data_IF_000302249832
#
_entry.id   IF_000302249832
#
_cell.length_a   1.000
_cell.length_b   1.000
_cell.length_c   1.000
_cell.angle_alpha   90.00
_cell.angle_beta   90.00
_cell.angle_gamma   90.00
#
_symmetry.space_group_name_H-M   'P 1'
#
loop_
_entity.id
_entity.type
_entity.pdbx_description
1 polymer ?
#
# COMPACT_ATOMS: atom_id res chain seq x y z
N UNK A 1 -23.54 -31.48 23.28
CA UNK A 1 -22.52 -30.60 23.46
C UNK A 1 -22.05 -30.35 22.40
N UNK A 2 -22.01 -28.98 22.54
CA UNK A 2 -21.56 -27.81 21.19
C UNK A 2 -19.84 -27.42 21.03
N UNK A 3 -19.20 -28.20 20.59
CA UNK A 3 -17.67 -27.76 19.77
C UNK A 3 -17.68 -26.80 19.25
N UNK A 4 -16.88 -25.38 19.50
CA UNK A 4 -16.43 -24.61 18.89
C UNK A 4 -15.08 -23.93 18.77
N UNK A 5 -14.69 -23.33 18.18
CA UNK A 5 -13.30 -22.83 18.01
C UNK A 5 -12.94 -21.89 19.03
N UNK A 6 -11.70 -21.23 19.31
CA UNK A 6 -11.36 -20.21 20.00
C UNK A 6 -12.09 -18.67 20.13
N UNK A 7 -13.05 -18.72 18.43
CA UNK A 7 -13.68 -17.68 18.06
C UNK A 7 -15.19 -17.44 18.63
N UNK A 8 -15.60 -18.60 19.19
CA UNK A 8 -16.74 -18.19 19.62
C UNK A 8 -16.88 -17.45 20.92
N UNK A 9 -16.16 -16.46 21.38
CA UNK A 9 -16.07 -15.50 22.53
C UNK A 9 -16.97 -14.56 22.15
N UNK A 10 -17.41 -14.08 20.75
CA UNK A 10 -17.64 -12.56 20.63
C UNK A 10 -18.89 -13.26 19.09
N UNK A 11 -20.03 -12.37 18.74
CA UNK A 11 -20.58 -12.33 17.54
C UNK A 11 -21.79 -13.30 17.23
N UNK A 12 -21.84 -14.39 18.12
CA UNK A 12 -23.15 -14.89 18.40
C UNK A 12 -23.63 -15.41 19.78
N UNK A 13 -25.36 -15.41 19.36
CA UNK A 13 -26.04 -15.15 20.73
C UNK A 13 -26.35 -16.35 21.53
N UNK A 14 -26.03 -16.98 22.60
CA UNK A 14 -26.68 -18.05 22.90
C UNK A 14 -27.56 -18.50 23.75
N UNK A 15 -28.70 -18.73 22.96
CA UNK A 15 -29.63 -18.79 23.75
C UNK A 15 -30.11 -20.38 24.50
N UNK A 16 -30.72 -20.18 25.99
CA UNK A 16 -30.55 -21.63 26.56
C UNK A 16 -31.84 -22.10 26.18
N UNK A 17 -32.11 -23.30 25.76
CA UNK A 17 -33.20 -24.11 25.38
C UNK A 17 -33.39 -24.31 23.80
N UNK A 18 -32.58 -23.71 23.19
CA UNK A 18 -32.28 -23.87 21.58
C UNK A 18 -33.24 -22.06 21.12
N UNK A 19 -33.25 -21.53 19.67
CA UNK A 19 -33.54 -20.58 19.26
C UNK A 19 -34.92 -21.07 18.69
N UNK A 20 -35.57 -20.28 19.98
CA UNK A 20 -37.27 -20.49 19.17
C UNK A 20 -38.25 -20.06 18.22
N UNK A 21 -37.17 -18.76 17.53
CA UNK A 21 -37.26 -18.16 16.71
C UNK A 21 -36.99 -18.72 15.01
N UNK A 22 -35.98 -19.29 14.89
CA UNK A 22 -35.41 -20.85 13.89
C UNK A 22 -36.46 -21.95 14.22
N UNK A 23 -36.70 -22.12 15.25
CA UNK A 23 -37.70 -23.40 15.41
C UNK A 23 -38.98 -22.73 14.88
N UNK A 24 -39.68 -21.62 14.93
CA UNK A 24 -41.02 -21.18 14.48
C UNK A 24 -40.26 -21.11 12.64
N UNK A 25 -39.65 -20.90 12.49
CA UNK A 25 -39.21 -19.98 11.08
C UNK A 25 -39.49 -21.02 9.99
N UNK A 26 -39.10 -22.46 10.53
CA UNK A 26 -39.24 -23.49 9.98
C UNK A 26 -40.17 -24.00 9.45
N UNK A 27 -41.86 -23.38 10.19
CA UNK A 27 -42.84 -23.83 10.35
C UNK A 27 -43.81 -22.03 9.79
N UNK A 28 -43.43 -21.53 9.05
CA UNK A 28 -44.04 -19.93 8.61
C UNK A 28 -45.51 -19.91 8.89
N UNK A 29 -46.17 -20.90 7.99
CA UNK A 29 -47.72 -20.98 7.73
C UNK A 29 -48.56 -22.14 9.02
N UNK A 30 -47.96 -22.52 10.27
CA UNK A 30 -48.43 -23.22 11.14
C UNK A 30 -49.57 -22.72 11.63
N UNK A 31 -50.71 -23.56 11.74
CA UNK A 31 -52.01 -23.29 12.81
C UNK A 31 -50.95 -22.82 14.26
N UNK A 32 -52.08 -21.99 14.84
CA UNK A 32 -51.63 -21.21 16.13
C UNK A 32 -51.80 -22.61 17.59
N UNK A 33 -52.23 -23.53 17.48
CA UNK A 33 -51.75 -24.73 18.02
C UNK A 33 -50.69 -26.10 18.23
N UNK A 34 -50.06 -25.56 16.92
CA UNK A 34 -48.16 -26.00 16.64
C UNK A 34 -47.67 -25.08 17.12
N UNK A 35 -47.88 -23.74 17.03
CA UNK A 35 -46.95 -22.43 17.60
C UNK A 35 -46.93 -22.52 18.94
N UNK A 36 -48.02 -22.63 19.38
CA UNK A 36 -48.35 -23.18 20.95
C UNK A 36 -47.38 -24.08 21.27
N UNK A 37 -47.78 -25.39 21.08
CA UNK A 37 -46.91 -26.71 21.21
C UNK A 37 -45.19 -26.56 21.07
N UNK A 38 -44.59 -25.75 19.88
CA UNK A 38 -43.49 -25.24 19.89
C UNK A 38 -42.88 -24.71 21.25
N UNK A 39 -43.90 -23.70 21.84
CA UNK A 39 -43.40 -22.77 22.79
C UNK A 39 -43.24 -23.14 23.50
N UNK A 40 -44.01 -24.28 23.97
CA UNK A 40 -44.49 -24.82 25.28
C UNK A 40 -43.01 -25.59 25.31
N UNK A 41 -42.74 -26.60 24.27
CA UNK A 41 -41.80 -27.41 24.16
C UNK A 41 -40.26 -26.66 24.08
N UNK A 42 -40.02 -25.79 23.90
CA UNK A 42 -38.80 -24.48 24.19
C UNK A 42 -39.42 -24.29 25.18
N UNK A 43 -40.33 -23.69 26.00
CA UNK A 43 -39.83 -23.29 27.26
C UNK A 43 -39.73 -24.17 28.58
N UNK A 44 -39.83 -25.76 28.28
CA UNK A 44 -39.31 -26.71 29.20
C UNK A 44 -37.89 -27.33 28.81
N UNK A 45 -37.52 -26.84 28.00
CA UNK A 45 -36.35 -27.25 27.41
C UNK A 45 -34.92 -26.39 28.22
N UNK A 46 -35.53 -24.92 28.28
CA UNK A 46 -35.28 -23.85 28.38
C UNK A 46 -35.32 -23.83 30.21
N UNK A 47 -36.48 -24.03 30.73
CA UNK A 47 -36.49 -24.16 32.35
C UNK A 47 -35.68 -25.36 32.74
N UNK A 48 -35.56 -26.85 32.07
CA UNK A 48 -35.07 -27.87 32.46
C UNK A 48 -33.30 -27.55 32.26
N UNK A 49 -32.49 -26.72 31.42
CA UNK A 49 -31.35 -25.89 31.51
C UNK A 49 -30.95 -25.01 32.32
N UNK A 50 -32.07 -24.30 32.96
CA UNK A 50 -31.66 -23.05 33.85
C UNK A 50 -31.45 -24.19 35.24
N UNK A 51 -32.47 -25.46 35.30
CA UNK A 51 -32.82 -26.07 36.86
C UNK A 51 -30.89 -26.90 36.51
N UNK A 52 -30.88 -27.04 36.01
CA UNK A 52 -29.17 -27.90 35.75
C UNK A 52 -28.06 -26.82 35.67
N UNK A 53 -28.29 -25.78 36.14
CA UNK A 53 -27.17 -24.47 36.36
C UNK A 53 -26.90 -23.75 34.90
N UNK A 54 -27.60 -23.93 33.91
CA UNK A 54 -26.94 -23.16 32.74
C UNK A 54 -25.82 -23.39 31.94
N UNK A 55 -25.06 -22.67 31.27
CA UNK A 55 -24.35 -23.30 30.39
C UNK A 55 -22.96 -23.57 31.37
N UNK A 56 -22.49 -24.56 30.70
CA UNK A 56 -21.26 -24.65 31.47
C UNK A 56 -20.39 -24.47 29.96
N UNK A 57 -19.28 -23.91 30.50
CA UNK A 57 -18.15 -23.89 29.63
C UNK A 57 -16.99 -24.49 29.89
N UNK A 58 -16.53 -25.29 28.69
CA UNK A 58 -15.08 -25.62 28.86
C UNK A 58 -13.88 -25.12 27.82
N UNK A 59 -12.91 -24.34 28.25
CA UNK A 59 -11.90 -24.28 27.67
C UNK A 59 -10.43 -25.18 27.57
N UNK A 60 -10.28 -25.87 26.49
CA UNK A 60 -9.50 -26.50 26.59
C UNK A 60 -7.63 -25.73 26.52
N UNK A 61 -7.58 -24.49 26.87
CA UNK A 61 -6.29 -23.42 26.74
C UNK A 61 -6.88 -22.31 26.76
N UNK A 62 -5.98 -21.36 27.17
CA UNK A 62 -6.16 -19.84 27.53
C UNK A 62 -5.71 -19.28 26.65
N UNK A 63 -6.51 -17.96 26.03
CA UNK A 63 -5.64 -16.96 25.29
C UNK A 63 -5.28 -16.05 25.13
N UNK A 64 -3.96 -15.69 24.88
CA UNK A 64 -2.79 -14.34 24.59
C UNK A 64 -3.22 -13.67 25.66
N UNK A 65 -4.48 -13.02 25.51
CA UNK A 65 -5.34 -11.61 26.42
C UNK A 65 -6.80 -12.55 27.41
N UNK A 66 -6.45 -12.00 28.47
CA UNK A 66 -6.99 -12.16 29.57
C UNK A 66 -8.48 -11.64 29.66
N UNK A 67 -8.55 -10.59 28.77
CA UNK A 67 -9.80 -10.17 28.12
C UNK A 67 -10.93 -11.29 27.48
N UNK A 68 -9.76 -11.66 26.49
CA UNK A 68 -10.84 -12.73 25.42
C UNK A 68 -11.58 -14.23 26.55
N UNK A 69 -9.99 -14.49 27.11
CA UNK A 69 -10.83 -15.22 28.49
C UNK A 69 -11.83 -15.11 28.82
N UNK A 70 -12.36 -14.13 29.40
CA UNK A 70 -13.30 -13.18 30.32
C UNK A 70 -14.17 -13.03 29.40
N UNK A 71 -14.02 -12.67 28.23
CA UNK A 71 -15.08 -12.57 27.02
C UNK A 71 -16.23 -13.85 26.96
N UNK A 72 -15.09 -15.08 26.72
CA UNK A 72 -15.45 -16.23 26.59
C UNK A 72 -16.70 -16.93 27.95
N UNK A 73 -15.76 -16.57 29.25
CA UNK A 73 -16.37 -16.66 30.43
C UNK A 73 -17.73 -16.46 30.77
N UNK A 74 -18.17 -14.74 30.25
CA UNK A 74 -18.99 -14.27 30.31
C UNK A 74 -20.05 -14.35 29.74
N UNK A 75 -19.74 -15.60 28.69
CA UNK A 75 -21.02 -15.70 28.03
C UNK A 75 -22.05 -17.24 28.91
N UNK A 76 -21.39 -17.78 29.51
CA UNK A 76 -21.98 -18.55 30.69
C UNK A 76 -23.28 -18.15 31.13
N UNK A 77 -22.63 -16.82 31.66
CA UNK A 77 -23.96 -15.45 32.55
C UNK A 77 -24.48 -14.83 31.88
N UNK A 78 -25.02 -14.72 30.46
CA UNK A 78 -25.48 -13.81 29.51
C UNK A 78 -27.11 -13.41 30.61
N UNK A 79 -27.79 -12.17 30.55
CA UNK A 79 -28.95 -11.91 30.68
C UNK A 79 -29.11 -11.81 32.18
N UNK A 80 -28.23 -12.54 33.13
CA UNK A 80 -28.21 -12.73 34.82
C UNK A 80 -28.55 -14.42 35.10
N UNK A 81 -29.06 -15.14 33.35
CA UNK A 81 -29.01 -16.47 33.66
C UNK A 81 -27.78 -17.49 34.94
N UNK A 82 -27.97 -18.24 34.97
CA UNK A 82 -26.88 -19.12 36.11
C UNK A 82 -25.90 -19.65 35.09
N UNK A 83 -24.49 -20.23 35.39
CA UNK A 83 -23.61 -20.01 34.34
C UNK A 83 -22.53 -21.07 34.94
N UNK A 84 -21.54 -21.81 34.19
CA UNK A 84 -20.35 -22.13 34.85
C UNK A 84 -19.58 -22.18 34.23
N UNK A 85 -18.13 -21.95 34.37
CA UNK A 85 -16.85 -22.34 33.29
C UNK A 85 -15.42 -22.86 34.05
N UNK A 86 -15.45 -23.70 32.75
CA UNK A 86 -13.95 -24.24 33.67
C UNK A 86 -13.05 -24.11 32.53
N UNK A 87 -11.55 -24.33 32.77
CA UNK A 87 -10.34 -24.43 31.62
C UNK A 87 -9.75 -25.22 32.13
N UNK A 88 -9.24 -25.94 31.07
CA UNK A 88 -8.52 -27.33 31.17
C UNK A 88 -7.19 -26.91 30.59
N UNK A 89 -5.42 -27.22 30.96
CA UNK A 89 -4.44 -26.66 30.60
C UNK A 89 -3.79 -27.49 30.37
N UNK A 90 -3.08 -27.63 29.10
CA UNK A 90 -1.87 -28.57 29.40
C UNK A 90 -0.14 -27.49 29.75
N UNK A 91 0.83 -27.93 30.49
CA UNK A 91 2.19 -27.95 30.01
C UNK A 91 2.88 -27.47 28.61
N UNK A 92 2.02 -28.19 28.00
CA UNK A 92 2.73 -27.95 26.39
C UNK A 92 1.92 -26.73 25.62
N UNK A 93 0.72 -26.64 26.13
CA UNK A 93 0.54 -25.00 25.20
C UNK A 93 1.33 -23.74 25.15
N UNK A 94 0.87 -23.46 24.12
CA UNK A 94 1.98 -22.16 23.69
C UNK A 94 2.21 -21.07 24.57
N UNK A 95 1.23 -20.64 25.14
CA UNK A 95 1.09 -19.87 26.86
C UNK A 95 1.93 -20.08 27.40
N UNK A 96 1.80 -21.51 28.35
CA UNK A 96 2.61 -22.29 29.18
C UNK A 96 4.51 -22.59 28.60
N UNK A 97 4.69 -22.84 27.56
CA UNK A 97 5.75 -23.24 26.80
C UNK A 97 7.06 -21.73 27.05
N UNK A 98 6.43 -20.13 26.64
CA UNK A 98 6.86 -19.94 26.27
C UNK A 98 7.09 -18.79 27.81
N UNK A 99 6.36 -19.18 28.81
CA UNK A 99 6.54 -18.23 30.18
C UNK A 99 6.32 -18.93 31.21
N UNK A 100 6.67 -19.81 30.78
CA UNK A 100 6.30 -21.23 32.30
C UNK A 100 8.47 -21.27 32.69
N UNK A 101 8.61 -21.68 33.46
CA UNK A 101 10.47 -21.69 33.75
C UNK A 101 10.24 -22.92 33.70
N UNK A 102 11.43 -23.58 33.17
CA UNK A 102 12.07 -25.00 33.09
C UNK A 102 11.86 -25.46 34.60
N UNK A 103 11.96 -24.85 35.51
CA UNK A 103 11.81 -24.89 37.20
C UNK A 103 10.84 -25.88 37.37
N UNK A 104 9.32 -24.79 36.97
CA UNK A 104 8.31 -24.68 37.48
C UNK A 104 7.73 -25.75 37.02
N UNK A 105 7.95 -25.97 35.39
CA UNK A 105 7.79 -27.17 34.36
C UNK A 105 8.17 -28.65 35.11
N UNK A 106 9.47 -28.61 35.42
CA UNK A 106 10.54 -29.94 35.82
C UNK A 106 9.47 -30.26 37.33
N UNK A 107 9.00 -28.96 38.42
CA UNK A 107 8.32 -29.28 39.12
C UNK A 107 6.62 -30.19 39.56
N UNK A 108 6.36 -29.70 37.94
CA UNK A 108 4.59 -29.88 37.76
C UNK A 108 5.00 -31.45 37.19
N UNK A 109 5.81 -31.51 36.40
CA UNK A 109 5.76 -32.99 35.40
C UNK A 109 6.47 -33.45 36.95
N UNK A 110 6.96 -33.80 37.92
CA UNK A 110 7.08 -34.38 39.13
C UNK A 110 5.96 -34.62 40.22
N UNK A 111 5.09 -33.85 39.99
CA UNK A 111 3.36 -33.36 41.18
C UNK A 111 2.98 -34.41 39.81
N UNK A 112 2.57 -34.45 39.09
CA UNK A 112 1.86 -35.45 38.05
C UNK A 112 2.05 -36.53 37.55
N UNK A 113 3.58 -36.88 37.83
CA UNK A 113 3.89 -38.47 37.70
C UNK A 113 3.41 -39.44 39.00
N UNK A 114 3.30 -38.70 39.55
CA UNK A 114 2.57 -39.83 41.20
C UNK A 114 1.19 -39.87 41.11
N UNK A 115 -0.02 -38.88 40.52
CA UNK A 115 -1.24 -38.82 40.84
C UNK A 115 -1.76 -39.15 39.45
N UNK A 116 -1.72 -39.00 38.53
CA UNK A 116 -2.16 -38.81 36.94
C UNK A 116 -3.69 -37.53 36.98
N UNK A 117 -3.51 -36.72 38.22
CA UNK A 117 -4.93 -35.79 38.57
C UNK A 117 -4.62 -34.62 37.68
N UNK A 118 -5.98 -34.07 37.87
CA UNK A 118 -5.41 -32.59 37.51
C UNK A 118 -4.81 -32.10 38.70
N UNK A 119 -3.70 -30.99 38.38
CA UNK A 119 -2.99 -29.87 39.25
C UNK A 119 -4.05 -28.83 39.66
N UNK A 120 -4.79 -28.41 40.77
CA UNK A 120 -5.44 -27.42 40.90
C UNK A 120 -4.77 -26.90 42.42
N UNK A 121 -3.72 -25.40 41.66
CA UNK A 121 -2.71 -24.84 42.84
C UNK A 121 -3.47 -23.08 42.52
N UNK A 122 -3.60 -22.86 43.56
CA UNK A 122 -3.68 -20.87 43.53
C UNK A 122 -2.21 -20.37 42.93
N UNK A 123 -1.32 -20.67 42.76
CA UNK A 123 0.37 -20.38 42.50
C UNK A 123 0.33 -20.54 40.91
N UNK A 124 -0.17 -21.92 40.38
CA UNK A 124 -0.63 -22.15 39.26
C UNK A 124 -1.55 -20.82 38.27
N UNK A 125 -2.10 -20.66 38.82
CA UNK A 125 -3.11 -19.85 38.09
C UNK A 125 -2.71 -18.68 38.30
N UNK A 126 -1.56 -17.96 39.17
CA UNK A 126 -1.20 -16.92 39.70
C UNK A 126 0.08 -16.82 38.10
N UNK A 127 0.22 -17.59 38.38
CA UNK A 127 1.69 -17.74 36.97
C UNK A 127 1.16 -17.63 36.01
N UNK A 128 0.15 -18.10 35.28
CA UNK A 128 -0.57 -18.41 34.45
C UNK A 128 -1.38 -17.06 33.95
N UNK A 129 -1.62 -15.90 35.08
CA UNK A 129 -1.80 -14.59 35.02
C UNK A 129 -0.94 -13.81 34.64
N UNK A 130 0.13 -14.11 35.45
CA UNK A 130 1.30 -13.01 35.01
C UNK A 130 2.20 -13.35 33.63
N UNK A 131 2.11 -14.76 33.22
CA UNK A 131 2.34 -14.91 31.45
C UNK A 131 0.98 -14.24 30.68
N UNK A 132 0.10 -14.76 31.37
CA UNK A 132 -0.41 -13.79 30.08
C UNK A 132 -0.43 -11.54 30.33
N UNK A 133 0.06 -11.52 31.27
CA UNK A 133 0.53 -10.37 31.64
C UNK A 133 1.56 -9.70 30.64
N UNK A 134 2.17 -10.38 31.03
CA UNK A 134 3.79 -10.37 30.28
C UNK A 134 3.23 -10.33 28.60
N UNK A 135 2.50 -11.72 28.23
CA UNK A 135 2.20 -11.20 26.59
C UNK A 135 1.58 -10.03 25.80
N UNK A 136 0.53 -9.97 27.35
CA UNK A 136 -0.21 -8.43 26.64
C UNK A 136 0.55 -7.23 26.46
N UNK A 137 1.69 -7.46 27.49
CA UNK A 137 2.41 -6.14 27.64
C UNK A 137 3.41 -6.07 26.46
N UNK A 138 4.19 -7.19 26.22
CA UNK A 138 5.01 -7.28 25.04
C UNK A 138 4.14 -6.76 23.22
N UNK A 139 3.14 -7.78 23.35
CA UNK A 139 1.95 -7.35 22.43
C UNK A 139 1.57 -5.56 22.19
N UNK A 140 0.98 -5.00 23.61
CA UNK A 140 1.11 -4.03 23.72
C UNK A 140 2.06 -2.68 23.40
N UNK A 141 3.60 -3.48 23.83
CA UNK A 141 5.01 -1.96 22.88
C UNK A 141 4.85 -3.03 21.83
N UNK A 142 4.43 -3.94 21.03
CA UNK A 142 4.46 -3.74 19.59
C UNK A 142 3.54 -2.68 19.00
N UNK A 143 2.19 -3.04 19.30
CA UNK A 143 1.39 -2.26 18.21
C UNK A 143 2.18 -0.64 18.88
N UNK A 144 2.52 -0.63 19.76
CA UNK A 144 2.77 1.00 19.99
C UNK A 144 3.34 1.28 19.51
N UNK A 145 4.67 0.42 19.01
CA UNK A 145 5.84 1.05 18.01
C UNK A 145 5.69 0.89 16.79
N UNK A 146 4.15 0.60 16.46
CA UNK A 146 3.96 0.33 15.24
C UNK A 146 2.85 1.13 14.76
N UNK A 147 2.10 2.20 15.84
CA UNK A 147 1.25 3.38 15.91
C UNK A 147 2.34 4.45 15.53
N UNK A 148 3.70 4.81 16.38
CA UNK A 148 4.70 5.90 16.28
C UNK A 148 4.98 5.76 14.95
N UNK A 149 5.58 4.83 13.71
CA UNK A 149 5.26 5.19 12.59
C UNK A 149 4.48 5.29 11.55
N UNK A 150 3.13 5.18 12.39
CA UNK A 150 2.15 5.30 11.70
C UNK A 150 1.37 6.49 11.59
N UNK A 151 1.12 7.02 12.91
CA UNK A 151 1.39 8.20 13.17
C UNK A 151 1.71 9.51 12.02
N UNK A 152 3.19 9.48 11.91
CA UNK A 152 4.21 9.94 10.72
C UNK A 152 3.56 10.00 9.21
N UNK A 153 3.11 8.86 8.91
CA UNK A 153 2.69 8.67 7.75
C UNK A 153 1.03 8.99 7.49
N UNK A 154 0.14 8.80 8.61
CA UNK A 154 -0.99 9.88 8.45
C UNK A 154 -0.97 10.98 8.90
N UNK A 155 -0.39 11.82 9.42
CA UNK A 155 -0.32 13.31 9.50
C UNK A 155 0.39 13.93 7.86
N UNK A 156 1.34 13.05 7.06
CA UNK A 156 1.38 13.48 6.35
C UNK A 156 0.08 13.30 5.10
N UNK A 157 -0.49 11.85 5.48
CA UNK A 157 -1.72 11.62 4.45
C UNK A 157 -3.08 12.59 4.37
N UNK A 158 -3.32 13.18 5.63
CA UNK A 158 -4.15 14.19 6.00
C UNK A 158 -3.67 15.25 4.87
N UNK A 159 -2.10 15.74 5.15
CA UNK A 159 -1.99 17.05 4.00
C UNK A 159 -2.57 16.53 2.96
N UNK A 160 -1.75 15.74 2.30
CA UNK A 160 -1.79 15.26 0.85
C UNK A 160 -3.81 15.14 0.43
N UNK A 161 -4.22 14.65 1.54
CA UNK A 161 -5.74 14.08 0.93
C UNK A 161 -6.56 15.51 1.42
N UNK A 162 -6.05 16.57 2.03
CA UNK A 162 -6.88 17.98 2.34
C UNK A 162 -6.18 18.34 1.33
N UNK A 163 -5.14 18.55 0.47
CA UNK A 163 -4.96 19.42 -0.92
C UNK A 163 -5.90 18.80 -1.74
N UNK A 164 -6.00 17.40 -1.87
CA UNK A 164 -6.40 16.99 -3.28
C UNK A 164 -7.88 16.86 -2.99
N UNK A 165 -8.67 17.43 -1.81
CA UNK A 165 -10.00 17.52 -1.91
C UNK A 165 -10.61 18.82 -1.98
N UNK A 166 -9.23 19.96 -1.76
CA UNK A 166 -9.53 21.09 -1.89
C UNK A 166 -9.59 21.81 -3.78
N UNK A 167 -8.26 21.07 -3.95
CA UNK A 167 -8.05 20.79 -5.67
C UNK A 167 -9.51 20.12 -6.14
N UNK A 168 -10.31 18.73 -6.08
CA UNK A 168 -11.82 18.52 -6.67
C UNK A 168 -12.97 19.49 -6.38
N UNK A 169 -13.01 20.16 -5.14
CA UNK A 169 -14.08 21.24 -4.70
C UNK A 169 -13.67 22.85 -5.81
N UNK A 170 -12.48 23.08 -6.11
CA UNK A 170 -12.14 24.17 -6.78
C UNK A 170 -12.88 23.73 -8.19
N UNK A 171 -13.30 24.80 -8.46
CA UNK A 171 -14.02 25.21 -10.28
C UNK A 171 -12.69 25.86 -10.90
N UNK A 172 -11.75 26.70 -10.24
CA UNK A 172 -10.47 27.22 -10.79
C UNK A 172 -9.38 27.37 -9.81
N UNK A 173 -8.37 26.87 -10.33
CA UNK A 173 -7.04 26.53 -10.06
C UNK A 173 -6.02 27.58 -10.32
N UNK A 174 -6.45 28.29 -11.38
CA UNK A 174 -5.47 29.32 -11.93
C UNK A 174 -4.24 29.48 -11.07
N UNK A 175 -4.86 30.59 -9.75
CA UNK A 175 -4.24 30.94 -8.93
C UNK A 175 -2.99 30.13 -7.97
N UNK A 176 -3.63 29.39 -8.06
CA UNK A 176 -2.26 28.00 -7.92
C UNK A 176 -1.36 27.51 -8.83
N UNK A 177 -2.00 27.61 -10.10
CA UNK A 177 -0.88 27.15 -11.21
C UNK A 177 0.17 28.49 -11.51
N UNK A 178 -0.35 29.78 -11.35
CA UNK A 178 0.18 30.77 -11.21
C UNK A 178 1.64 30.38 -10.19
N UNK A 179 1.42 30.58 -8.71
CA UNK A 179 1.99 30.38 -7.70
C UNK A 179 3.34 29.38 -7.76
N UNK A 180 2.61 27.92 -8.37
CA UNK A 180 3.59 26.82 -8.79
C UNK A 180 5.22 27.49 -9.39
N UNK A 181 4.58 27.96 -10.53
CA UNK A 181 5.35 28.47 -11.64
C UNK A 181 6.56 30.02 -11.28
N UNK A 182 6.05 30.35 -10.29
CA UNK A 182 6.92 31.76 -9.36
C UNK A 182 7.55 30.72 -8.57
N UNK A 183 7.25 30.12 -7.28
CA UNK A 183 7.99 29.41 -7.23
C UNK A 183 9.47 28.40 -7.56
N UNK A 184 8.87 27.68 -8.52
CA UNK A 184 9.72 26.83 -9.51
C UNK A 184 10.68 27.93 -9.91
N UNK A 185 10.19 28.86 -10.95
CA UNK A 185 11.32 30.77 -11.22
C UNK A 185 12.05 31.00 -10.66
N UNK A 186 11.91 30.52 -8.88
CA UNK A 186 12.99 31.71 -7.82
C UNK A 186 13.58 30.31 -7.86
N UNK A 187 12.78 28.76 -7.29
CA UNK A 187 13.80 27.84 -7.12
C UNK A 187 14.96 27.19 -8.18
N UNK A 188 14.49 27.87 -9.14
CA UNK A 188 15.69 27.23 -10.31
C UNK A 188 16.86 28.56 -10.41
N UNK A 189 16.62 29.41 -10.06
CA UNK A 189 17.35 31.13 -9.93
C UNK A 189 18.25 30.61 -8.70
N UNK A 190 17.83 30.54 -7.58
CA UNK A 190 18.16 30.44 -6.27
C UNK A 190 19.66 29.03 -6.62
N UNK A 191 19.12 28.21 -7.13
CA UNK A 191 20.14 26.79 -7.60
C UNK A 191 21.10 26.97 -8.41
N UNK A 192 21.12 28.33 -8.93
CA UNK A 192 21.89 28.42 -10.56
C UNK A 192 22.60 29.72 -10.10
N UNK A 193 22.02 30.96 -9.03
CA UNK A 193 22.30 31.81 -8.40
C UNK A 193 22.87 32.02 -7.16
N UNK A 194 23.50 31.72 -6.22
CA UNK A 194 23.95 31.62 -4.74
C UNK A 194 23.58 33.09 -4.85
N UNK A 195 23.03 33.68 -3.69
CA UNK A 195 21.87 34.89 -2.83
C UNK A 195 23.39 35.81 -2.50
N UNK A 196 23.21 36.98 -3.13
CA UNK A 196 24.34 37.86 -3.00
C UNK A 196 26.02 37.82 -3.97
N UNK A 197 25.77 36.92 -4.73
CA UNK A 197 27.36 36.61 -5.48
C UNK A 197 27.31 37.56 -6.38
N UNK A 198 28.25 37.38 -7.11
CA UNK A 198 28.81 38.70 -8.11
C UNK A 198 28.08 37.94 -9.76
N UNK A 199 27.77 38.39 -10.48
CA UNK A 199 27.98 38.19 -11.19
C UNK A 199 28.40 37.19 -12.15
N UNK A 200 29.65 37.21 -12.32
CA UNK A 200 30.93 36.05 -12.71
C UNK A 200 30.65 34.82 -12.18
N UNK A 201 29.84 35.00 -11.21
CA UNK A 201 29.67 33.38 -10.12
C UNK A 201 28.19 32.82 -10.72
N UNK A 202 27.42 33.31 -11.60
CA UNK A 202 26.18 32.92 -12.18
C UNK A 202 26.13 31.47 -13.17
N UNK A 203 25.85 30.38 -12.81
CA UNK A 203 25.64 29.57 -14.04
C UNK A 203 24.73 29.75 -14.75
N UNK A 204 24.56 31.25 -15.63
CA UNK A 204 23.55 31.51 -16.34
C UNK A 204 23.00 30.35 -17.39
N UNK A 205 24.33 29.77 -17.88
CA UNK A 205 24.20 28.46 -18.83
C UNK A 205 23.39 27.29 -18.32
N UNK A 206 23.23 26.92 -16.94
CA UNK A 206 22.89 25.89 -16.40
C UNK A 206 21.17 26.50 -16.23
N UNK A 207 21.05 27.91 -15.99
CA UNK A 207 19.97 28.09 -15.68
C UNK A 207 19.10 28.33 -17.15
N UNK A 208 19.61 28.70 -18.41
CA UNK A 208 18.74 28.57 -19.61
C UNK A 208 18.66 27.15 -19.60
N UNK A 209 19.23 26.11 -19.29
CA UNK A 209 19.05 24.95 -19.70
C UNK A 209 17.99 24.37 -18.76
N UNK A 210 18.33 24.64 -17.65
CA UNK A 210 17.00 24.30 -16.29
C UNK A 210 15.68 25.11 -16.73
N UNK A 211 15.48 26.32 -17.29
CA UNK A 211 14.40 27.11 -17.91
C UNK A 211 13.50 25.99 -19.28
N UNK A 212 14.88 26.05 -20.47
CA UNK A 212 14.13 24.84 -21.15
C UNK A 212 14.11 23.55 -20.69
N UNK A 213 14.42 22.90 -19.81
CA UNK A 213 14.01 21.66 -19.45
C UNK A 213 12.56 21.27 -18.59
N UNK A 214 11.98 22.59 -17.98
CA UNK A 214 11.31 22.48 -16.73
C UNK A 214 10.30 23.35 -17.51
N UNK A 215 10.44 24.49 -18.13
CA UNK A 215 9.12 25.28 -19.10
C UNK A 215 9.36 24.94 -20.24
N UNK A 216 9.75 24.38 -20.84
CA UNK A 216 9.97 24.38 -22.91
C UNK A 216 10.48 25.87 -22.98
N UNK A 217 10.67 26.75 -22.72
CA UNK A 217 11.11 28.43 -22.84
C UNK A 217 12.62 28.04 -22.80
N UNK A 218 13.13 28.85 -24.27
CA UNK A 218 14.34 29.49 -24.49
C UNK A 218 14.39 30.80 -24.43
N UNK A 219 15.30 30.76 -23.29
CA UNK A 219 15.69 32.09 -23.09
C UNK A 219 17.43 32.49 -23.35
N UNK A 220 17.69 33.85 -23.42
CA UNK A 220 19.24 33.97 -24.03
C UNK A 220 19.42 35.42 -22.60
N UNK A 221 19.52 35.07 -21.57
CA UNK A 221 19.69 35.35 -20.23
C UNK A 221 21.01 36.28 -20.09
N UNK A 222 22.19 35.44 -20.75
CA UNK A 222 23.24 36.14 -21.19
C UNK A 222 23.18 37.53 -22.06
N UNK A 223 22.37 37.89 -22.80
CA UNK A 223 22.29 38.69 -23.44
C UNK A 223 21.49 39.78 -22.54
N UNK A 224 20.38 39.55 -21.47
CA UNK A 224 19.98 40.04 -20.95
C UNK A 224 20.62 41.05 -19.78
N UNK A 225 21.89 40.37 -19.54
CA UNK A 225 22.54 41.03 -18.69
C UNK A 225 23.67 42.06 -19.36
N UNK A 226 23.91 41.50 -20.72
CA UNK A 226 24.65 42.66 -21.72
C UNK A 226 23.81 43.61 -21.81
N UNK A 227 22.89 43.92 -22.10
CA UNK A 227 21.63 44.95 -22.35
C UNK A 227 21.62 45.68 -20.87
N UNK A 228 21.44 45.59 -19.32
CA UNK A 228 21.34 45.85 -18.31
C UNK A 228 22.35 45.41 -17.42
N UNK A 229 23.01 46.29 -17.42
CA UNK A 229 24.38 46.03 -16.13
C UNK A 229 23.97 45.95 -14.90
N UNK A 230 22.88 46.71 -14.86
CA UNK A 230 21.85 46.58 -13.06
C UNK A 230 20.94 45.58 -12.55
N UNK A 231 21.31 44.58 -13.56
CA UNK A 231 20.27 43.95 -13.27
C UNK A 231 20.66 42.72 -12.13
N UNK A 232 19.49 43.00 -10.95
CA UNK A 232 19.91 41.64 -10.09
C UNK A 232 19.52 40.62 -9.91
N UNK A 233 19.45 39.63 -8.94
CA UNK A 233 18.86 38.11 -9.29
C UNK A 233 17.63 38.71 -8.62
N UNK A 234 17.17 39.77 -8.12
CA UNK A 234 15.41 39.46 -7.83
C UNK A 234 14.95 40.12 -9.29
N UNK A 235 15.30 40.99 -9.81
CA UNK A 235 15.03 41.38 -11.30
C UNK A 235 15.34 40.35 -12.31
N UNK A 236 16.40 39.67 -12.62
CA UNK A 236 16.14 38.46 -13.64
C UNK A 236 15.39 37.54 -13.40
N UNK A 237 14.87 36.95 -12.02
CA UNK A 237 14.08 36.62 -11.76
C UNK A 237 12.42 36.70 -12.36
N UNK A 238 12.04 38.03 -11.70
CA UNK A 238 11.21 38.71 -12.25
C UNK A 238 10.77 38.25 -13.94
N UNK A 239 11.78 39.13 -14.64
CA UNK A 239 11.94 39.03 -15.70
C UNK A 239 11.97 37.99 -16.60
N UNK A 240 12.21 36.83 -16.09
CA UNK A 240 11.93 35.76 -15.97
C UNK A 240 10.73 35.11 -16.24
N UNK A 241 9.73 35.20 -14.66
CA UNK A 241 8.73 34.78 -14.69
C UNK A 241 7.75 35.69 -15.89
N UNK A 242 7.86 36.64 -15.97
CA UNK A 242 6.78 37.50 -17.00
C UNK A 242 7.21 36.83 -18.33
N UNK A 243 8.28 36.22 -18.99
CA UNK A 243 8.32 35.69 -19.72
C UNK A 243 7.56 34.58 -20.27
N UNK A 244 7.83 33.60 -18.93
CA UNK A 244 7.20 32.66 -18.67
C UNK A 244 5.43 32.92 -18.71
N UNK A 245 5.09 33.53 -17.91
CA UNK A 245 3.64 33.99 -18.07
C UNK A 245 2.72 34.49 -19.38
N UNK A 246 3.64 35.25 -20.60
CA UNK A 246 3.79 35.61 -21.56
C UNK A 246 3.30 34.53 -22.28
N UNK A 247 4.56 33.23 -22.41
CA UNK A 247 4.41 32.57 -23.14
C UNK A 247 3.26 31.73 -22.71
N UNK A 248 3.07 31.17 -21.26
CA UNK A 248 1.98 30.72 -20.82
C UNK A 248 0.17 31.14 -21.05
N UNK A 249 0.06 32.30 -21.21
CA UNK A 249 -0.97 32.86 -21.70
C UNK A 249 -1.36 33.10 -23.17
N UNK A 250 -0.11 32.94 -23.38
CA UNK A 250 -0.29 32.74 -25.52
C UNK A 250 -0.90 31.40 -25.81
N UNK A 251 -0.30 30.38 -24.87
CA UNK A 251 -0.37 28.95 -24.71
C UNK A 251 -2.26 28.84 -24.59
N UNK A 252 -2.51 29.59 -23.33
CA UNK A 252 -3.71 29.65 -22.96
C UNK A 252 -4.80 30.03 -24.19
N UNK A 253 -4.31 31.06 -25.07
CA UNK A 253 -5.02 31.21 -25.56
C UNK A 253 -5.42 30.79 -27.40
N UNK A 254 -4.39 29.85 -27.60
CA UNK A 254 -4.64 28.84 -28.65
C UNK A 254 -5.05 27.84 -27.81
N UNK A 255 -5.13 27.09 -26.93
CA UNK A 255 -6.27 26.40 -26.55
C UNK A 255 -7.71 26.54 -26.39
N UNK A 256 -7.97 27.72 -26.30
CA UNK A 256 -9.19 28.50 -26.17
C UNK A 256 -9.96 28.12 -27.62
N UNK A 257 -9.01 28.92 -28.57
CA UNK A 257 -9.53 28.82 -29.58
C UNK A 257 -9.56 27.45 -30.27
N UNK A 258 -8.83 26.14 -29.68
CA UNK A 258 -9.08 24.87 -30.25
C UNK A 258 -10.46 24.33 -29.34
N UNK A 259 -10.92 25.21 -28.25
CA UNK A 259 -11.93 24.90 -27.99
C UNK A 259 -11.91 23.93 -26.53
N UNK A 260 -10.76 24.23 -26.37
CA UNK A 260 -9.93 23.39 -24.49
C UNK A 260 -10.09 24.51 -23.60
N UNK A 261 -10.61 23.68 -22.83
CA UNK A 261 -10.73 24.17 -21.73
C UNK A 261 -8.93 23.88 -20.72
N UNK A 262 -8.77 24.97 -20.53
CA UNK A 262 -7.01 25.03 -19.88
C UNK A 262 -7.35 24.47 -18.08
N UNK A 263 -8.30 25.15 -17.58
CA UNK A 263 -8.72 25.14 -16.38
C UNK A 263 -8.87 23.75 -15.78
N UNK A 264 -9.80 23.04 -16.84
CA UNK A 264 -10.03 21.08 -16.77
C UNK A 264 -8.83 20.51 -16.44
N UNK A 265 -7.68 21.21 -17.73
CA UNK A 265 -6.89 20.18 -18.07
C UNK A 265 -5.56 20.49 -16.47
N UNK A 266 -5.40 21.59 -16.04
CA UNK A 266 -4.75 22.18 -15.09
C UNK A 266 -4.91 20.79 -13.66
N UNK A 267 -6.27 20.96 -13.99
CA UNK A 267 -7.02 20.52 -12.29
C UNK A 267 -6.83 18.72 -12.45
N UNK A 268 -6.42 18.26 -14.11
CA UNK A 268 -6.62 17.09 -14.07
C UNK A 268 -5.42 16.65 -13.59
N UNK A 269 -4.44 16.97 -14.48
CA UNK A 269 -2.73 17.04 -14.65
C UNK A 269 -2.25 17.17 -12.79
N UNK A 270 -2.90 18.05 -12.43
CA UNK A 270 -2.23 18.27 -10.76
C UNK A 270 -3.06 17.28 -10.26
N UNK A 271 -4.12 16.54 -10.01
CA UNK A 271 -4.53 15.71 -9.24
C UNK A 271 -3.72 14.44 -10.05
N UNK A 272 -3.80 13.96 -11.35
CA UNK A 272 -3.27 12.70 -11.81
C UNK A 272 -1.44 12.78 -11.16
N UNK A 273 -0.57 13.98 -11.26
CA UNK A 273 0.43 13.91 -10.30
C UNK A 273 0.53 13.52 -8.71
N UNK A 274 -0.52 14.51 -8.50
CA UNK A 274 -0.19 14.26 -6.76
C UNK A 274 -0.85 12.99 -6.75
N UNK A 275 -1.36 11.98 -7.26
CA UNK A 275 -1.84 10.52 -6.78
C UNK A 275 -0.75 10.35 -7.10
N UNK A 276 -0.04 10.01 -8.50
CA UNK A 276 0.88 9.24 -8.38
C UNK A 276 2.01 9.28 -7.45
N UNK A 277 2.96 10.48 -7.47
CA UNK A 277 3.85 11.01 -6.76
C UNK A 277 3.51 10.72 -4.80
N UNK A 278 1.84 10.62 -4.99
CA UNK A 278 1.89 10.29 -3.25
C UNK A 278 1.90 8.45 -2.69
N UNK A 279 1.44 7.72 -4.60
CA UNK A 279 1.63 6.25 -4.15
C UNK A 279 3.48 5.85 -4.48
N UNK A 280 4.30 6.61 -5.13
CA UNK A 280 5.81 6.48 -5.20
C UNK A 280 6.57 6.76 -3.68
N UNK A 281 5.96 7.75 -3.29
CA UNK A 281 5.93 8.48 -1.30
C UNK A 281 5.90 7.29 -0.68
N UNK A 282 4.58 6.67 -0.78
CA UNK A 282 4.21 5.66 0.82
C UNK A 282 4.93 4.37 0.03
N UNK A 283 5.49 3.93 -0.54
CA UNK A 283 6.76 3.16 -1.43
C UNK A 283 7.94 3.10 -0.34
N UNK A 284 7.96 4.60 -0.61
CA UNK A 284 9.42 4.96 -0.12
C UNK A 284 9.53 4.81 1.24
N UNK A 285 8.37 5.43 2.02
CA UNK A 285 8.10 5.47 3.41
C UNK A 285 8.16 4.11 3.69
N UNK A 286 7.25 3.11 2.95
CA UNK A 286 7.75 1.53 3.32
C UNK A 286 8.78 0.89 3.55
N UNK A 287 9.75 1.88 2.68
CA UNK A 287 11.62 0.96 2.91
C UNK A 287 12.25 1.35 3.79
N UNK A 288 11.83 3.39 3.92
CA UNK A 288 12.62 3.63 5.33
C UNK A 288 11.91 3.07 6.52
N UNK A 289 10.98 2.42 6.60
CA UNK A 289 10.43 2.16 8.00
C UNK A 289 11.16 0.41 7.87
N UNK A 290 11.35 0.01 6.74
CA UNK A 290 12.23 -1.37 7.18
C UNK A 290 13.70 -1.45 7.18
N UNK A 291 14.10 -0.06 6.74
CA UNK A 291 15.83 0.11 7.01
C UNK A 291 15.78 0.41 8.38
N UNK A 292 14.83 1.28 8.61
CA UNK A 292 15.16 2.47 9.77
C UNK A 292 16.07 1.93 11.18
N UNK A 293 15.80 0.88 11.27
CA UNK A 293 16.32 -0.17 12.46
C UNK A 293 18.10 -0.31 12.63
N UNK A 294 18.37 -0.57 11.74
CA UNK A 294 20.17 -0.28 11.02
C UNK A 294 20.57 1.26 11.71
N UNK A 295 19.80 2.02 11.63
CA UNK A 295 20.19 3.15 12.26
C UNK A 295 20.69 3.09 13.92
N UNK A 296 20.01 1.92 14.39
CA UNK A 296 20.59 2.11 15.60
C UNK A 296 22.40 1.16 15.66
N UNK A 297 22.53 0.47 14.94
CA UNK A 297 24.19 0.83 14.77
C UNK A 297 25.11 1.63 14.55
N UNK A 298 24.77 2.72 14.60
CA UNK A 298 25.03 4.08 15.09
C UNK A 298 24.98 4.76 16.06
N UNK A 299 24.44 4.27 16.99
CA UNK A 299 24.09 4.71 17.67
C UNK A 299 22.90 6.23 18.25
N UNK A 300 22.16 5.85 16.93
CA UNK A 300 20.88 6.78 16.42
C UNK A 300 19.82 6.31 16.93
N UNK A 301 18.75 6.98 17.46
CA UNK A 301 17.59 6.72 17.80
C UNK A 301 16.74 6.56 16.78
N UNK A 302 15.73 4.95 16.36
CA UNK A 302 15.84 4.70 15.10
C UNK A 302 14.02 5.43 15.01
N UNK A 303 13.51 5.77 16.00
CA UNK A 303 11.81 7.01 15.83
C UNK A 303 12.37 8.25 15.24
N UNK A 304 13.38 8.97 15.95
CA UNK A 304 13.67 9.97 15.62
C UNK A 304 14.36 10.18 14.53
N UNK A 305 14.77 9.06 13.93
CA UNK A 305 15.31 9.26 12.31
C UNK A 305 14.62 9.40 11.80
N UNK A 306 13.41 8.05 11.84
CA UNK A 306 12.32 7.86 11.18
C UNK A 306 11.59 9.21 10.88
N UNK A 307 11.19 9.83 11.85
CA UNK A 307 10.35 11.30 11.46
C UNK A 307 11.48 12.38 10.87
N UNK A 308 12.82 12.25 11.19
CA UNK A 308 13.47 13.45 10.34
C UNK A 308 13.53 12.79 8.81
N UNK A 309 14.37 11.62 8.90
CA UNK A 309 13.82 11.50 7.35
C UNK A 309 13.14 11.50 6.48
N UNK A 310 11.57 11.09 7.18
CA UNK A 310 10.58 10.82 6.41
C UNK A 310 9.90 12.46 6.39
N UNK A 311 10.10 13.66 6.78
CA UNK A 311 10.10 14.78 6.93
C UNK A 311 11.01 15.00 5.82
N UNK A 312 12.26 14.81 5.27
CA UNK A 312 12.87 14.94 4.13
C UNK A 312 12.38 14.67 2.89
N UNK A 313 11.33 13.48 3.11
CA UNK A 313 10.85 12.73 1.97
C UNK A 313 9.99 13.39 1.54
N UNK A 314 9.17 14.03 2.44
CA UNK A 314 7.63 14.42 2.18
C UNK A 314 8.00 15.90 1.47
N UNK A 315 8.76 16.55 2.43
CA UNK A 315 9.52 17.91 1.60
C UNK A 315 9.65 17.96 -0.08
N UNK A 316 11.04 16.72 -0.45
CA UNK A 316 10.94 16.40 -1.81
C UNK A 316 9.81 15.73 -2.46
N UNK A 317 8.79 15.36 -1.83
CA UNK A 317 7.34 14.97 -2.57
C UNK A 317 6.80 16.07 -3.22
N UNK A 318 6.65 17.31 -1.90
CA UNK A 318 6.18 17.94 -2.61
C UNK A 318 6.83 19.42 -3.30
N UNK A 319 8.16 19.35 -3.40
CA UNK A 319 8.99 19.50 -4.31
C UNK A 319 8.67 19.21 -5.81
N UNK A 320 8.60 17.88 -5.72
CA UNK A 320 8.45 16.96 -7.33
C UNK A 320 7.62 17.32 -7.86
N UNK A 321 6.14 17.34 -6.70
CA UNK A 321 5.18 17.83 -6.92
C UNK A 321 4.72 18.81 -8.20
N UNK A 322 5.72 20.28 -7.96
CA UNK A 322 5.66 21.05 -8.11
C UNK A 322 6.01 21.08 -9.31
N UNK A 323 7.51 20.68 -9.63
CA UNK A 323 8.39 20.39 -10.61
C UNK A 323 7.74 20.21 -11.51
N UNK A 324 6.95 18.76 -11.56
CA UNK A 324 6.09 18.61 -12.18
C UNK A 324 5.07 18.11 -12.77
N UNK A 325 4.57 19.47 -12.10
CA UNK A 325 3.18 20.12 -12.39
C UNK A 325 3.34 20.99 -13.82
N UNK A 326 4.06 21.79 -13.25
CA UNK A 326 4.88 22.77 -14.34
C UNK A 326 5.67 22.16 -15.56
N UNK A 327 6.12 21.21 -15.36
CA UNK A 327 6.93 20.98 -16.58
C UNK A 327 5.91 19.88 -17.21
N UNK A 328 4.99 19.49 -17.35
CA UNK A 328 3.82 18.37 -17.86
C UNK A 328 2.97 20.09 -18.66
N UNK A 329 2.33 21.24 -17.69
CA UNK A 329 1.75 21.81 -18.10
C UNK A 329 2.51 22.51 -19.35
N UNK A 330 3.74 22.86 -19.28
CA UNK A 330 4.84 23.93 -20.07
C UNK A 330 4.56 23.08 -21.28
N UNK A 331 4.97 21.61 -21.52
CA UNK A 331 5.56 20.73 -22.44
C UNK A 331 4.02 20.30 -23.38
N UNK A 332 2.95 19.81 -22.82
CA UNK A 332 2.27 20.02 -23.51
C UNK A 332 1.60 21.17 -24.44
N UNK A 333 1.83 20.31 -25.71
CA UNK A 333 1.23 21.15 -26.66
C UNK A 333 0.05 20.34 -27.63
N UNK A 334 -1.04 20.76 -28.57
CA UNK A 334 -2.11 20.74 -29.19
C UNK A 334 -1.36 20.10 -30.39
N UNK A 335 -1.18 18.81 -31.02
CA UNK A 335 -1.01 18.50 -32.10
C UNK A 335 -2.03 18.76 -32.80
N UNK A 336 -1.89 19.47 -34.14
CA UNK A 336 -2.84 19.42 -35.15
C UNK A 336 -2.95 17.84 -35.86
N UNK A 337 -4.35 17.95 -36.27
CA UNK A 337 -4.46 16.28 -36.76
C UNK A 337 -3.21 16.22 -38.14
N UNK A 338 -3.65 17.01 -38.67
CA UNK A 338 -2.36 17.36 -39.98
C UNK A 338 -0.89 17.17 -39.59
N UNK A 339 -0.21 17.63 -38.50
CA UNK A 339 0.80 17.78 -38.03
C UNK A 339 1.15 16.24 -37.55
N UNK A 340 0.14 15.47 -36.81
CA UNK A 340 0.34 14.33 -36.56
C UNK A 340 0.16 12.96 -37.95
N UNK A 341 -0.36 13.00 -38.93
CA UNK A 341 -0.43 12.65 -40.24
C UNK A 341 0.89 12.94 -41.19
N UNK A 342 1.27 13.91 -41.04
CA UNK A 342 2.47 14.27 -41.26
C UNK A 342 3.49 13.88 -40.75
N UNK A 343 3.97 13.99 -39.46
CA UNK A 343 5.00 13.08 -38.84
C UNK A 343 5.03 12.07 -39.00
N UNK A 344 3.75 10.95 -39.02
CA UNK A 344 3.40 9.52 -39.49
C UNK A 344 4.14 8.82 -40.87
N UNK A 345 3.25 10.02 -41.77
CA UNK A 345 4.08 9.97 -43.36
C UNK A 345 5.79 9.97 -42.99
N UNK A 346 6.19 11.14 -42.69
CA UNK A 346 7.60 11.53 -42.37
C UNK A 346 8.25 10.13 -41.67
N UNK A 347 7.74 9.13 -40.39
CA UNK A 347 8.32 8.23 -39.87
C UNK A 347 8.43 7.09 -40.63
N UNK A 348 7.06 7.07 -41.52
CA UNK A 348 7.20 5.71 -42.86
C UNK A 348 8.15 5.79 -43.64
N UNK A 349 8.33 7.32 -44.35
CA UNK A 349 8.96 7.45 -45.57
C UNK A 349 10.43 7.08 -44.81
N UNK A 350 10.85 7.21 -43.59
CA UNK A 350 12.08 7.14 -43.24
C UNK A 350 12.64 5.71 -42.85
N UNK A 351 11.29 4.88 -42.18
CA UNK A 351 11.61 3.75 -41.75
C UNK A 351 11.49 2.73 -43.43
N UNK A 352 10.94 3.40 -44.36
CA UNK A 352 10.74 2.85 -45.58
C UNK A 352 12.63 2.96 -46.30
N UNK A 353 12.73 4.13 -46.45
CA UNK A 353 14.02 4.26 -46.68
C UNK A 353 15.41 3.16 -45.71
N UNK A 354 14.73 3.12 -44.61
CA UNK A 354 15.54 2.73 -43.84
C UNK A 354 16.11 0.94 -44.33
N UNK A 355 14.62 0.10 -44.39
CA UNK A 355 14.20 -0.96 -45.03
C UNK A 355 15.07 -1.19 -46.75
N UNK A 356 14.90 -0.01 -47.49
CA UNK A 356 15.54 -0.52 -48.94
C UNK A 356 16.79 0.14 -48.41
N UNK A 357 17.56 0.73 -47.78
CA UNK A 357 19.35 0.43 -47.01
C UNK A 357 19.91 -0.60 -47.23
N UNK A 358 18.56 -1.69 -46.18
CA UNK A 358 18.76 -3.01 -45.90
C UNK A 358 18.94 -3.98 -46.86
N UNK A 359 18.10 -3.71 -47.76
CA UNK A 359 17.59 -4.37 -48.84
C UNK A 359 19.09 -3.87 -50.01
N UNK A 360 19.08 -3.26 -50.25
CA UNK A 360 20.73 -2.84 -51.26
C UNK A 360 21.93 -3.36 -50.75
N UNK A 361 21.95 -3.51 -49.08
CA UNK A 361 23.57 -3.98 -48.92
C UNK A 361 23.39 -5.34 -49.02
N UNK A 362 21.60 -5.89 -48.70
CA UNK A 362 22.21 -8.11 -48.80
C UNK A 362 22.00 -8.06 -50.20
N UNK A 363 21.55 -7.33 -51.17
CA UNK A 363 21.61 -7.88 -52.83
C UNK A 363 22.97 -7.33 -53.51
N UNK A 364 23.86 -6.57 -52.38
CA UNK A 364 25.40 -6.35 -52.88
C UNK A 364 26.64 -7.36 -52.67
N UNK A 365 26.16 -8.27 -51.48
CA UNK A 365 27.15 -9.58 -51.49
C UNK A 365 26.61 -10.70 -51.70
N UNK A 366 25.85 -11.04 -52.62
CA UNK A 366 25.42 -11.94 -53.37
C UNK A 366 25.00 -12.55 -54.69
N UNK A 367 26.17 -12.18 -55.96
CA UNK A 367 25.77 -12.48 -57.48
C UNK A 367 26.92 -13.80 -56.99
N UNK A 368 26.23 -15.00 -56.74
CA UNK A 368 26.46 -16.02 -57.48
C UNK A 368 25.71 -17.24 -57.12
N UNK A 369 24.82 -17.69 -57.83
CA UNK A 369 24.21 -19.18 -57.83
C UNK A 369 22.37 -18.97 -58.38
N UNK A 370 22.09 -18.76 -58.80
CA UNK A 370 20.59 -19.18 -59.12
C UNK A 370 19.96 -20.17 -58.48
N UNK A 371 18.91 -20.44 -57.27
CA UNK A 371 18.03 -21.17 -56.42
C UNK A 371 16.73 -20.65 -56.64
N UNK A 372 15.83 -21.24 -57.19
CA UNK A 372 14.21 -20.64 -56.96
C UNK A 372 13.57 -20.35 -55.78
N UNK A 373 12.30 -19.53 -55.89
CA UNK A 373 12.16 -19.08 -54.53
C UNK A 373 11.43 -19.94 -53.81
N UNK A 374 12.09 -20.56 -52.56
CA UNK A 374 11.36 -21.27 -51.61
C UNK A 374 10.12 -20.37 -50.65
N UNK A 375 8.94 -20.47 -51.07
CA UNK A 375 8.11 -19.70 -49.69
C UNK A 375 8.89 -19.79 -48.75
N UNK A 376 8.32 -18.75 -47.85
CA UNK A 376 8.99 -18.49 -46.42
C UNK A 376 7.75 -18.80 -45.28
N UNK A 377 8.55 -19.97 -44.87
CA UNK A 377 7.83 -20.29 -43.68
C UNK A 377 7.13 -19.73 -42.75
N UNK A 378 5.86 -20.18 -42.42
CA UNK A 378 4.81 -19.58 -41.87
C UNK A 378 5.50 -19.99 -40.34
N UNK A 379 5.21 -19.27 -39.86
CA UNK A 379 5.53 -19.47 -37.67
C UNK A 379 4.87 -20.43 -37.47
N UNK A 380 5.40 -21.07 -37.35
CA UNK A 380 4.85 -22.76 -36.53
C UNK A 380 4.72 -22.06 -34.75
N UNK A 381 2.97 -22.06 -34.88
CA UNK A 381 2.95 -22.35 -33.13
C UNK A 381 3.79 -23.03 -32.04
N UNK A 382 4.49 -22.99 -31.36
CA UNK A 382 5.39 -24.09 -30.84
C UNK A 382 4.71 -24.43 -29.78
N UNK A 383 4.15 -26.36 -29.96
CA UNK A 383 3.04 -26.98 -29.70
C UNK A 383 4.42 -27.71 -28.47
N UNK A 384 3.83 -27.56 -27.10
CA UNK A 384 4.70 -28.37 -25.97
C UNK A 384 4.30 -30.02 -26.62
N UNK A 385 5.41 -30.63 -26.83
CA UNK A 385 5.26 -32.20 -26.96
C UNK A 385 4.64 -32.95 -26.06
N UNK A 386 5.53 -32.34 -24.77
CA UNK A 386 5.04 -32.93 -23.41
C UNK A 386 3.91 -32.52 -22.85
N UNK A 387 3.21 -33.38 -22.41
CA UNK A 387 2.27 -33.13 -21.19
C UNK A 387 2.89 -32.00 -19.51
N UNK A 388 2.24 -31.00 -19.47
CA UNK A 388 2.67 -29.98 -18.67
C UNK A 388 2.76 -31.19 -16.81
N UNK A 389 3.55 -30.98 -16.25
CA UNK A 389 3.80 -32.44 -15.11
C UNK A 389 3.41 -31.63 -14.01
N UNK A 390 2.04 -31.79 -13.05
CA UNK A 390 1.44 -31.15 -11.86
C UNK A 390 2.76 -30.93 -10.66
N UNK A 391 3.03 -29.70 -9.84
CA UNK A 391 3.91 -30.18 -8.96
C UNK A 391 3.80 -31.07 -7.86
N UNK A 392 2.91 -31.66 -7.85
CA UNK A 392 2.39 -32.53 -6.92
C UNK A 392 2.61 -34.21 -7.38
N UNK A 393 2.37 -33.74 -9.05
CA UNK A 393 2.28 -35.12 -10.05
C UNK A 393 3.58 -36.33 -9.14
N UNK A 394 3.35 -37.64 -9.66
CA UNK A 394 5.11 -38.36 -9.85
C UNK A 394 5.65 -37.84 -11.05
N UNK A 395 7.22 -37.63 -10.45
CA UNK A 395 8.13 -37.50 -11.12
C UNK A 395 8.21 -38.61 -12.65
N UNK A 396 8.11 -37.89 -13.85
CA UNK A 396 8.35 -38.85 -15.00
C UNK A 396 9.28 -39.40 -15.29
N UNK A 397 10.51 -38.97 -14.31
CA UNK A 397 12.11 -40.18 -14.76
C UNK A 397 11.64 -41.01 -13.78
N UNK A 398 10.75 -41.68 -13.08
CA UNK A 398 10.82 -43.21 -12.81
C UNK A 398 11.38 -43.06 -11.33
N UNK A 399 11.62 -41.82 -10.68
CA UNK A 399 12.19 -42.15 -9.14
C UNK A 399 10.96 -42.41 -8.22
N UNK A 400 9.62 -42.27 -8.39
CA UNK A 400 8.72 -42.21 -7.47
C UNK A 400 8.61 -41.17 -6.47
N UNK A 401 9.25 -40.22 -6.70
CA UNK A 401 8.73 -38.86 -6.08
C UNK A 401 8.46 -37.97 -6.41
N UNK A 402 7.56 -37.32 -5.72
CA UNK A 402 7.20 -36.03 -6.56
C UNK A 402 7.78 -34.89 -7.21
N UNK A 403 6.93 -34.48 -8.68
CA UNK A 403 7.74 -33.68 -9.40
C UNK A 403 8.49 -32.42 -8.39
N UNK A 404 8.12 -31.98 -7.48
CA UNK A 404 8.82 -31.13 -6.75
C UNK A 404 10.05 -31.70 -5.69
N UNK A 405 10.28 -32.51 -5.70
CA UNK A 405 10.98 -33.39 -4.63
C UNK A 405 12.02 -33.88 -5.58
N UNK A 406 12.07 -33.73 -7.13
CA UNK A 406 13.01 -33.98 -8.28
C UNK A 406 12.99 -33.42 -8.93
N UNK A 407 12.72 -33.28 -10.11
CA UNK A 407 13.15 -32.18 -11.31
C UNK A 407 12.56 -30.95 -11.21
N UNK A 408 11.38 -30.99 -10.27
CA UNK A 408 10.97 -29.49 -10.24
C UNK A 408 11.71 -28.60 -8.75
N UNK A 409 12.70 -29.35 -8.28
CA UNK A 409 13.43 -28.37 -7.41
C UNK A 409 14.06 -27.76 -7.87
N UNK A 410 13.55 -26.51 -7.08
CA UNK A 410 14.14 -24.90 -7.37
C UNK A 410 14.94 -24.44 -6.39
#
# INVERSE_FOLDING_TARGET
VTIATNMAGRGTDIVLGGSLEAELAKTPDAPDTVVTSVTADWQRRHDAVLEAGGLHIIGTERHESRRIDNQLRGRSGRQGDPGSSRFYLSLDDNLMRIFVSESIRNMMHKLNAESGEAIEHKMINRSIENAQRKVEGHNFDIRKNLLEYDDVSNDQRQVIYQQRRELMDSQDISETIEGLREEVVYDLVAQHIPPQSLIEQWDIGGLELSLQNEFASVQTLGRWLEEDEGLDEEGLAARVLAQIEEEYGAKEGRWREAGIDMRLVEKQIMLQILDQRWKEHLASMDQLRQGIHLRAYAQKQPKQEFKRESFELFQDLLQNIKFDVVRMLSRMQIENPEEIEAQERLRRAEAAQKMNFQHSQANAAGDQGAAQPKEAPKAETFVREERKVGRNEPCPCGSGKKYKQCHGQL
#
